data_IF_116610138940
#
_entry.id   IF_116610138940
#
_cell.length_a   1.000
_cell.length_b   1.000
_cell.length_c   1.000
_cell.angle_alpha   90.00
_cell.angle_beta   90.00
_cell.angle_gamma   90.00
#
_symmetry.space_group_name_H-M   'P 1'
#
loop_
_entity.id
_entity.type
_entity.pdbx_description
1 polymer ?
#
# COMPACT_ATOMS: atom_id res chain seq x y z
N UNK A 1 -20.29 3.81 -9.06
CA UNK A 1 -20.50 5.18 -8.55
C UNK A 1 -21.07 5.57 -7.14
N UNK A 2 -22.25 5.16 -6.87
CA UNK A 2 -22.31 4.91 -4.98
C UNK A 2 -21.50 4.73 -4.12
N UNK A 3 -20.38 3.59 -4.69
CA UNK A 3 -19.56 2.84 -3.70
C UNK A 3 -18.52 4.97 -3.53
N UNK A 4 -18.29 5.53 -4.13
CA UNK A 4 -17.02 5.72 -3.98
C UNK A 4 -17.47 7.04 -3.73
N UNK A 5 -19.09 7.60 -3.43
CA UNK A 5 -20.01 8.83 -3.01
C UNK A 5 -19.93 8.51 -1.13
N UNK A 6 -19.92 6.62 -0.91
CA UNK A 6 -19.68 6.95 0.59
C UNK A 6 -18.87 6.49 1.13
N UNK A 7 -17.38 7.00 0.50
CA UNK A 7 -15.80 6.53 0.96
C UNK A 7 -15.95 8.42 1.97
N UNK A 8 -15.73 8.14 2.93
CA UNK A 8 -15.33 9.37 3.91
C UNK A 8 -13.77 9.96 3.92
N UNK A 9 -13.99 10.78 3.97
CA UNK A 9 -12.21 11.77 4.40
C UNK A 9 -11.56 10.71 5.37
N UNK A 10 -10.42 10.67 5.61
CA UNK A 10 -9.44 10.54 6.72
C UNK A 10 -9.67 11.93 7.52
N UNK A 11 -9.85 10.66 8.98
CA UNK A 11 -9.60 11.72 9.79
C UNK A 11 -8.85 12.45 10.67
N UNK A 12 -8.49 13.60 10.43
CA UNK A 12 -7.31 14.77 10.85
C UNK A 12 -7.50 14.58 12.41
N UNK A 13 -8.46 14.42 12.93
CA UNK A 13 -8.10 14.76 14.64
C UNK A 13 -7.50 13.38 14.79
N UNK A 14 -7.61 11.96 14.23
CA UNK A 14 -6.65 10.66 14.35
C UNK A 14 -5.57 11.09 13.97
N UNK A 15 -5.09 11.88 12.82
CA UNK A 15 -3.66 11.63 12.65
C UNK A 15 -2.99 12.40 13.44
N UNK A 16 -3.37 13.59 13.80
CA UNK A 16 -2.92 14.46 14.80
C UNK A 16 -2.34 13.55 16.50
N UNK A 17 -3.39 12.78 17.28
CA UNK A 17 -3.34 11.78 17.95
C UNK A 17 -2.62 10.68 17.50
N UNK A 18 -2.22 10.48 16.62
CA UNK A 18 -1.63 9.24 15.94
C UNK A 18 0.13 9.59 15.97
N UNK A 19 0.34 11.10 15.22
CA UNK A 19 1.25 11.60 15.46
C UNK A 19 2.26 12.26 16.65
N UNK A 20 1.26 12.73 17.89
CA UNK A 20 2.03 12.84 18.85
C UNK A 20 1.90 11.43 20.10
N UNK A 21 1.08 10.20 19.18
CA UNK A 21 1.35 9.13 20.00
C UNK A 21 2.73 8.94 19.46
N UNK A 22 3.16 8.50 17.85
CA UNK A 22 4.50 8.56 17.53
C UNK A 22 5.92 8.81 18.35
N UNK A 23 5.59 10.38 18.06
CA UNK A 23 6.98 11.54 18.91
C UNK A 23 6.79 11.01 20.30
N UNK A 24 5.58 10.65 20.58
CA UNK A 24 5.97 10.13 22.07
C UNK A 24 6.82 9.20 22.73
N UNK A 25 6.85 7.94 21.43
CA UNK A 25 7.64 6.89 21.57
C UNK A 25 9.45 7.17 22.22
N UNK A 26 9.67 5.97 22.51
CA UNK A 26 11.01 5.85 23.93
C UNK A 26 12.16 5.56 21.73
N UNK A 27 12.10 6.85 21.22
CA UNK A 27 13.03 7.19 20.21
C UNK A 27 13.16 8.48 20.10
N UNK A 28 14.10 8.45 18.75
CA UNK A 28 14.24 10.41 18.50
C UNK A 28 13.30 10.45 17.58
N UNK A 29 13.00 11.44 17.32
CA UNK A 29 11.60 11.87 16.65
C UNK A 29 12.55 11.86 15.37
N UNK A 30 11.61 11.19 14.60
CA UNK A 30 11.51 11.05 13.35
C UNK A 30 12.37 9.96 12.74
N UNK A 31 12.66 9.04 13.82
CA UNK A 31 14.27 8.05 13.64
C UNK A 31 13.38 6.90 12.40
N UNK A 32 12.14 6.57 12.33
CA UNK A 32 11.59 5.72 11.72
C UNK A 32 11.38 6.08 10.42
N UNK A 33 11.65 7.44 9.90
CA UNK A 33 10.92 8.00 8.51
C UNK A 33 9.56 7.80 7.88
N UNK A 34 9.59 7.86 6.67
CA UNK A 34 8.15 7.21 6.15
C UNK A 34 7.74 6.57 6.43
N UNK A 35 7.74 5.03 7.46
CA UNK A 35 7.23 4.44 8.56
C UNK A 35 6.39 5.43 9.62
N UNK A 36 6.65 6.42 9.98
CA UNK A 36 5.78 7.20 10.88
C UNK A 36 5.03 7.67 10.21
N UNK A 37 4.82 8.39 8.89
CA UNK A 37 4.23 8.81 7.96
C UNK A 37 3.21 8.05 7.73
N UNK A 38 3.69 6.86 7.17
CA UNK A 38 2.77 5.89 6.86
C UNK A 38 1.60 5.09 7.95
N UNK A 39 2.41 5.11 9.41
CA UNK A 39 1.78 4.91 10.61
C UNK A 39 0.61 5.75 11.18
N UNK A 40 0.73 7.11 10.49
CA UNK A 40 -0.21 8.43 10.94
C UNK A 40 -1.18 8.11 10.08
N UNK A 41 -0.99 8.02 8.73
CA UNK A 41 -2.00 7.68 8.00
C UNK A 41 -2.81 6.76 7.77
N UNK A 42 -2.36 5.37 8.14
CA UNK A 42 -3.23 4.26 8.40
C UNK A 42 -4.34 4.95 9.37
N UNK A 43 -3.78 5.61 10.64
CA UNK A 43 -4.69 6.12 11.52
C UNK A 43 -5.53 6.95 11.72
N UNK A 44 -5.20 7.81 10.49
CA UNK A 44 -5.90 8.75 10.30
C UNK A 44 -7.39 8.33 9.14
N UNK A 45 -6.83 6.95 8.12
CA UNK A 45 -8.02 6.45 7.48
C UNK A 45 -8.56 5.61 8.45
N UNK A 46 -8.61 4.65 9.42
CA UNK A 46 -9.59 3.65 10.40
C UNK A 46 -9.78 4.51 11.83
N UNK A 47 -9.38 6.06 11.67
CA UNK A 47 -10.13 6.43 12.80
C UNK A 47 -9.48 6.61 14.49
N UNK A 48 -8.17 5.60 14.25
CA UNK A 48 -7.73 4.96 15.24
C UNK A 48 -6.26 4.65 15.45
N UNK A 49 -6.01 5.07 17.07
CA UNK A 49 -4.29 5.05 17.11
C UNK A 49 -3.56 3.94 17.46
N UNK A 50 -4.94 3.12 17.85
CA UNK A 50 -4.49 1.78 18.04
C UNK A 50 -5.00 0.74 17.29
N UNK A 51 -4.09 0.46 16.24
CA UNK A 51 -4.45 -0.67 14.99
C UNK A 51 -4.48 -1.59 15.13
N UNK A 52 -5.89 -2.73 14.78
CA UNK A 52 -5.58 -4.36 14.78
C UNK A 52 -4.79 -4.79 14.26
N UNK A 53 -4.14 -6.12 14.05
CA UNK A 53 -3.77 -6.88 12.71
C UNK A 53 -4.62 -6.26 11.02
N UNK A 54 -3.46 -6.19 10.31
CA UNK A 54 -3.94 -5.85 9.02
C UNK A 54 -3.84 -6.91 8.51
N UNK A 55 -5.49 -7.15 7.64
CA UNK A 55 -5.47 -8.32 6.80
C UNK A 55 -4.78 -7.87 5.42
N UNK A 56 -3.84 -8.29 5.20
CA UNK A 56 -2.94 -7.87 3.93
C UNK A 56 -3.32 -8.68 2.01
N UNK A 57 -3.25 -7.42 1.30
CA UNK A 57 -3.15 -8.09 0.33
C UNK A 57 -2.54 -7.56 -1.06
N UNK A 58 -1.74 -8.54 -1.93
CA UNK A 58 -1.23 -7.98 -2.81
C UNK A 58 -2.49 -8.05 -4.56
N UNK A 59 -1.96 -7.30 -5.37
CA UNK A 59 -3.17 -6.82 -6.40
C UNK A 59 -1.98 -6.90 -7.12
N UNK A 60 -1.88 -7.89 -8.47
CA UNK A 60 -0.80 -7.63 -9.24
C UNK A 60 -1.45 -7.69 -10.57
N UNK A 61 -1.12 -6.73 -11.28
CA UNK A 61 -1.36 -6.40 -12.26
C UNK A 61 -0.29 -6.81 -13.65
N UNK A 62 -1.11 -7.27 -14.67
CA UNK A 62 -0.08 -8.13 -15.73
C UNK A 62 -0.99 -7.87 -17.11
N UNK A 63 -0.08 -7.06 -18.06
CA UNK A 63 -0.77 -6.92 -19.73
C UNK A 63 0.60 -6.51 -20.23
N UNK A 64 0.53 -7.47 -21.53
CA UNK A 64 1.45 -7.10 -22.60
C UNK A 64 0.72 -5.73 -23.30
N UNK A 65 2.50 -5.30 -23.58
CA UNK A 65 1.59 -3.45 -23.93
C UNK A 65 2.10 -3.26 -24.90
N UNK A 66 2.78 -4.37 -25.87
CA UNK A 66 3.51 -4.05 -27.34
C UNK A 66 4.84 -3.75 -27.40
N UNK A 67 5.38 -3.74 -26.18
CA UNK A 67 6.65 -3.47 -25.88
C UNK A 67 7.90 -4.41 -26.61
N UNK A 68 7.21 -5.81 -26.13
CA UNK A 68 7.83 -7.40 -26.44
C UNK A 68 8.72 -7.12 -27.91
N UNK A 69 7.58 -6.48 -29.19
CA UNK A 69 7.98 -6.26 -30.47
C UNK A 69 8.84 -5.49 -30.50
N UNK A 70 9.24 -4.70 -29.89
CA UNK A 70 10.48 -4.06 -30.54
C UNK A 70 11.83 -4.86 -30.09
N UNK A 71 11.67 -5.83 -29.70
CA UNK A 71 12.71 -6.56 -29.81
C UNK A 71 13.77 -6.51 -28.68
N UNK A 72 13.37 -6.35 -27.58
CA UNK A 72 14.11 -5.80 -26.53
C UNK A 72 14.10 -6.78 -25.43
N UNK A 73 13.67 -7.70 -25.48
CA UNK A 73 13.25 -8.82 -24.20
C UNK A 73 13.93 -9.79 -24.74
N UNK A 74 14.77 -10.55 -24.07
CA UNK A 74 15.57 -12.03 -23.99
C UNK A 74 14.48 -12.94 -24.33
N UNK A 75 13.65 -12.99 -23.89
CA UNK A 75 12.53 -14.14 -23.10
C UNK A 75 11.01 -14.00 -23.89
N UNK A 76 10.63 -15.14 -24.23
CA UNK A 76 9.07 -15.11 -25.16
C UNK A 76 8.33 -14.23 -24.31
N UNK A 77 7.14 -13.20 -24.84
CA UNK A 77 5.89 -12.62 -24.50
C UNK A 77 4.97 -13.75 -23.92
N UNK A 78 5.16 -15.05 -24.04
CA UNK A 78 4.44 -15.90 -23.12
C UNK A 78 4.68 -15.39 -21.08
N UNK A 79 6.09 -15.46 -21.22
CA UNK A 79 6.53 -15.11 -19.59
C UNK A 79 5.52 -14.08 -19.21
N UNK A 80 4.83 -13.72 -19.51
CA UNK A 80 3.91 -12.49 -18.69
C UNK A 80 3.21 -13.31 -17.83
N UNK A 81 2.40 -14.01 -19.18
CA UNK A 81 0.69 -14.86 -18.61
C UNK A 81 1.44 -16.06 -17.29
N UNK A 82 2.81 -16.77 -18.03
CA UNK A 82 3.03 -17.88 -17.16
C UNK A 82 3.60 -17.30 -15.89
N UNK A 83 4.19 -16.04 -15.44
CA UNK A 83 4.63 -15.53 -14.17
C UNK A 83 3.34 -15.09 -13.31
N UNK A 84 2.08 -14.39 -14.20
CA UNK A 84 1.05 -14.31 -13.69
C UNK A 84 0.23 -15.59 -12.95
N UNK A 85 0.11 -16.36 -13.28
CA UNK A 85 -0.11 -18.01 -13.07
C UNK A 85 0.74 -18.54 -12.17
N UNK A 86 1.68 -18.29 -12.37
CA UNK A 86 2.82 -18.63 -11.13
C UNK A 86 2.79 -17.70 -9.43
N UNK A 87 2.41 -16.64 -10.09
CA UNK A 87 2.28 -15.96 -8.65
C UNK A 87 0.65 -16.48 -7.53
N UNK A 88 0.12 -16.99 -8.41
CA UNK A 88 -0.98 -17.48 -7.75
C UNK A 88 -0.74 -18.69 -6.81
N UNK A 89 0.23 -19.46 -7.50
CA UNK A 89 0.32 -20.80 -6.16
C UNK A 89 1.48 -20.34 -5.38
N UNK A 90 1.65 -19.13 -5.26
CA UNK A 90 2.87 -19.05 -4.00
C UNK A 90 4.05 -19.35 -4.26
#
# INVERSE_FOLDING_TARGET
MKRAMSIKPASASAAQKARERVDSLVKPIGSLGRLEDYAVKLASIFGKTNLPPLKKAIAVFAADNGVWDEGISPVPQSVTAIQAVNMTKG
#
